data_IF_353898149152
#
_entry.id   IF_353898149152
#
_cell.length_a   1.000
_cell.length_b   1.000
_cell.length_c   1.000
_cell.angle_alpha   90.00
_cell.angle_beta   90.00
_cell.angle_gamma   90.00
#
_symmetry.space_group_name_H-M   'P 1'
#
loop_
_entity.id
_entity.type
_entity.pdbx_description
1 polymer ?
#
# COMPACT_ATOMS: atom_id res chain seq x y z
N UNK A 1 39.00 12.89 2.20
CA UNK A 1 38.30 13.36 3.38
C UNK A 1 36.28 12.81 2.95
N UNK A 2 36.36 11.63 3.21
CA UNK A 2 34.57 11.37 3.00
C UNK A 2 33.99 11.80 4.35
N UNK A 3 33.05 12.69 3.54
CA UNK A 3 32.08 13.26 4.72
C UNK A 3 31.23 11.94 5.13
N UNK A 4 31.02 11.22 6.17
CA UNK A 4 30.25 10.36 6.55
C UNK A 4 28.79 11.49 6.53
N UNK A 5 27.96 10.82 5.55
CA UNK A 5 26.70 10.83 5.25
C UNK A 5 26.01 10.98 6.68
N UNK A 6 25.24 11.13 7.62
CA UNK A 6 25.06 11.39 8.49
C UNK A 6 23.72 10.10 8.85
N UNK A 7 23.84 8.62 8.42
CA UNK A 7 23.23 8.04 8.88
C UNK A 7 22.10 8.33 9.89
N UNK A 8 21.21 9.11 9.56
CA UNK A 8 19.75 9.16 10.65
C UNK A 8 19.41 8.15 10.72
N UNK A 9 19.39 6.72 11.21
CA UNK A 9 18.98 5.49 11.33
C UNK A 9 17.83 5.93 12.83
N UNK A 10 17.14 6.74 12.76
CA UNK A 10 16.02 7.43 13.89
C UNK A 10 14.68 7.75 13.08
N UNK A 11 14.63 7.15 12.06
CA UNK A 11 13.48 6.69 10.95
C UNK A 11 13.21 5.27 11.04
N UNK A 12 13.41 4.17 12.08
CA UNK A 12 12.63 2.74 11.63
C UNK A 12 11.52 3.36 10.89
N UNK A 13 11.53 3.05 9.74
CA UNK A 13 10.68 3.80 8.63
C UNK A 13 9.27 3.60 9.19
N UNK A 14 8.78 4.68 9.82
CA UNK A 14 7.61 4.81 9.85
C UNK A 14 6.51 4.72 9.17
N UNK A 15 6.64 4.85 8.23
CA UNK A 15 5.56 4.30 7.12
C UNK A 15 5.42 2.92 6.38
N UNK A 16 7.00 1.61 6.64
CA UNK A 16 6.80 0.91 6.78
C UNK A 16 6.01 0.15 8.05
N UNK A 17 6.63 0.89 9.37
CA UNK A 17 5.97 0.32 10.38
C UNK A 17 4.31 0.57 10.28
N UNK A 18 4.08 1.69 9.64
CA UNK A 18 2.27 2.46 9.65
C UNK A 18 1.23 1.03 9.11
N UNK A 19 2.18 0.64 7.66
CA UNK A 19 1.85 -0.38 6.74
C UNK A 19 1.82 -2.06 7.32
N UNK A 20 2.80 -2.11 8.06
CA UNK A 20 3.00 -3.50 8.66
C UNK A 20 1.71 -3.77 9.86
N UNK A 21 1.42 -2.63 10.49
CA UNK A 21 0.23 -2.48 11.59
C UNK A 21 -0.72 -2.86 10.56
N UNK A 22 -1.43 -2.02 9.64
CA UNK A 22 -2.51 -2.41 8.63
C UNK A 22 -2.33 -3.89 8.07
N UNK A 23 -1.38 -4.20 7.68
CA UNK A 23 -1.66 -5.74 7.08
C UNK A 23 -1.62 -6.93 8.29
N UNK A 24 -1.17 -6.43 9.68
CA UNK A 24 -1.42 -7.32 10.68
C UNK A 24 -2.67 -7.98 10.80
N UNK A 25 -3.25 -6.34 10.80
CA UNK A 25 -5.05 -6.03 11.26
C UNK A 25 -5.86 -6.90 10.18
N UNK A 26 -5.17 -6.37 8.82
CA UNK A 26 -6.54 -6.38 7.81
C UNK A 26 -5.63 -7.33 6.80
N UNK A 27 -4.61 -8.31 7.08
CA UNK A 27 -4.13 -8.56 5.52
C UNK A 27 -4.90 -9.58 5.40
N UNK A 28 -5.58 -10.51 5.99
CA UNK A 28 -6.39 -11.71 5.70
C UNK A 28 -7.42 -11.60 5.30
N UNK A 29 -8.21 -9.98 5.82
CA UNK A 29 -9.61 -9.62 5.10
C UNK A 29 -8.98 -9.38 3.79
N UNK A 30 -7.87 -8.38 3.23
CA UNK A 30 -7.69 -7.88 2.40
C UNK A 30 -7.23 -9.08 1.02
N UNK A 31 -6.71 -10.33 2.14
CA UNK A 31 -6.51 -11.68 0.68
C UNK A 31 -7.77 -12.27 0.44
N UNK A 32 -8.57 -12.48 1.48
CA UNK A 32 -10.01 -13.04 1.02
C UNK A 32 -10.72 -11.94 0.20
N UNK A 33 -11.11 -10.50 0.20
CA UNK A 33 -11.49 -10.09 -0.42
C UNK A 33 -10.59 -9.73 -2.23
N UNK A 34 -9.53 -9.71 -2.04
CA UNK A 34 -9.07 -9.89 -3.41
C UNK A 34 -9.15 -11.44 -4.39
N UNK A 35 -9.33 -12.54 -3.55
CA UNK A 35 -10.34 -13.54 -3.77
C UNK A 35 -11.43 -13.90 -4.45
N UNK A 36 -12.02 -12.70 -3.94
CA UNK A 36 -13.38 -13.08 -4.42
C UNK A 36 -13.48 -11.81 -5.65
N UNK A 37 -12.35 -11.16 -6.16
CA UNK A 37 -12.13 -10.27 -7.34
C UNK A 37 -11.33 -11.05 -8.42
N UNK A 38 -10.34 -11.78 -7.59
CA UNK A 38 -9.57 -12.11 -8.75
C UNK A 38 -9.42 -13.41 -8.39
N UNK A 39 -9.61 -14.54 -7.75
CA UNK A 39 -9.61 -15.94 -7.61
C UNK A 39 -8.34 -15.71 -7.05
N UNK A 40 -7.36 -17.11 -7.01
CA UNK A 40 -6.03 -17.00 -6.40
C UNK A 40 -4.93 -16.21 -6.98
N UNK A 41 -5.41 -15.52 -7.93
CA UNK A 41 -4.35 -14.38 -8.74
C UNK A 41 -4.58 -13.65 -7.66
N UNK A 42 -5.56 -13.08 -7.46
CA UNK A 42 -5.73 -12.13 -6.32
C UNK A 42 -5.24 -11.99 -4.74
N UNK A 43 -5.77 -13.33 -3.76
CA UNK A 43 -5.50 -13.98 -3.19
C UNK A 43 -3.25 -13.38 -2.72
N UNK A 44 -2.98 -14.51 -4.32
CA UNK A 44 -1.65 -14.38 -4.03
C UNK A 44 -1.04 -12.82 -4.49
N UNK A 45 -1.71 -11.52 -5.04
CA UNK A 45 -1.08 -10.47 -4.79
C UNK A 45 -1.00 -9.73 -3.41
N UNK A 46 -1.56 -10.27 -2.17
CA UNK A 46 -1.93 -9.54 -1.42
C UNK A 46 -0.84 -10.64 -0.18
N UNK A 47 -1.13 -12.14 -0.80
CA UNK A 47 0.30 -12.46 -0.31
C UNK A 47 1.56 -12.22 -0.41
N UNK A 48 1.64 -11.85 -1.69
CA UNK A 48 3.41 -11.07 -1.84
C UNK A 48 3.83 -9.84 -1.29
N UNK A 49 2.87 -9.10 -1.18
CA UNK A 49 3.04 -7.89 -0.76
C UNK A 49 3.36 -7.89 0.77
N UNK A 50 2.55 -8.78 1.41
CA UNK A 50 2.82 -9.58 3.09
C UNK A 50 4.08 -9.82 2.74
N UNK A 51 4.91 -10.57 2.12
CA UNK A 51 6.11 -11.46 2.09
C UNK A 51 6.89 -10.42 2.15
N UNK A 52 6.58 -9.31 0.86
CA UNK A 52 7.81 -8.50 0.36
C UNK A 52 7.87 -7.17 2.00
N UNK A 53 6.52 -6.75 2.63
CA UNK A 53 6.73 -6.08 3.82
C UNK A 53 7.61 -6.56 4.89
N UNK A 54 7.11 -7.73 4.80
CA UNK A 54 7.92 -8.62 6.33
C UNK A 54 9.66 -8.52 6.21
N UNK A 55 10.46 -8.62 4.96
CA UNK A 55 10.86 -8.58 4.12
C UNK A 55 12.27 -7.00 4.40
N UNK A 56 11.25 -5.95 3.86
CA UNK A 56 11.62 -4.45 3.67
C UNK A 56 12.37 -4.62 5.10
N UNK A 57 13.22 -3.51 4.48
CA UNK A 57 14.19 -2.57 5.76
C UNK A 57 13.43 -1.21 5.09
N UNK A 58 12.76 -0.99 4.06
CA UNK A 58 11.99 0.48 4.05
C UNK A 58 11.11 0.16 2.99
N UNK A 59 10.11 1.39 2.93
CA UNK A 59 8.73 1.37 2.09
C UNK A 59 9.51 1.59 1.17
N UNK A 60 10.30 1.12 0.18
CA UNK A 60 10.55 1.63 -1.07
C UNK A 60 9.31 1.69 -2.33
N UNK A 61 9.62 2.32 -3.38
CA UNK A 61 9.17 2.90 -4.07
C UNK A 61 8.22 2.22 -4.78
N UNK A 62 8.84 0.40 -5.20
CA UNK A 62 8.42 -0.44 -5.42
C UNK A 62 6.90 -1.46 -4.72
N UNK A 63 7.51 -1.27 -3.46
CA UNK A 63 6.64 -2.01 -2.42
C UNK A 63 5.43 -0.81 -2.43
N UNK A 64 5.45 0.58 -2.34
CA UNK A 64 4.58 1.85 -2.80
C UNK A 64 3.52 1.49 -3.77
N UNK A 65 4.41 1.48 -5.02
CA UNK A 65 3.67 1.13 -6.25
C UNK A 65 2.37 -0.25 -6.13
N UNK A 66 2.69 -1.00 -5.73
CA UNK A 66 2.49 -2.51 -5.40
C UNK A 66 1.60 -2.19 -4.52
N UNK A 67 1.07 -1.11 -3.25
CA UNK A 67 -0.57 -0.85 -2.45
C UNK A 67 -1.21 -0.35 -3.17
N UNK A 68 -0.57 1.08 -4.13
CA UNK A 68 -1.48 1.75 -4.93
C UNK A 68 -2.08 0.48 -5.90
N UNK A 69 -1.32 -0.14 -6.56
CA UNK A 69 -1.74 -1.13 -7.88
C UNK A 69 -2.94 -1.88 -7.25
N UNK A 70 -2.76 -2.44 -5.40
CA UNK A 70 -3.53 -3.13 -4.87
C UNK A 70 -5.05 -2.54 -4.60
N UNK A 71 -4.69 -1.30 -3.90
CA UNK A 71 -5.99 -0.19 -3.76
C UNK A 71 -6.66 0.09 -5.46
N UNK A 72 -5.98 0.24 -6.36
CA UNK A 72 -6.94 0.71 -7.44
C UNK A 72 -7.68 -1.09 -8.13
N UNK A 73 -6.84 -1.97 -7.80
CA UNK A 73 -7.48 -3.84 -8.20
C UNK A 73 -8.62 -3.90 -7.00
N UNK A 74 -8.65 -3.22 -5.71
CA UNK A 74 -9.96 -3.64 -4.91
C UNK A 74 -10.97 -2.50 -5.09
N UNK A 75 -11.05 -1.40 -5.37
CA UNK A 75 -11.69 -0.26 -6.43
C UNK A 75 -12.50 -0.76 -7.31
N UNK A 76 -11.84 -1.67 -8.20
CA UNK A 76 -12.50 -2.08 -9.01
C UNK A 76 -12.24 -1.07 -10.38
N UNK A 77 -11.48 0.10 -10.31
CA UNK A 77 -10.69 0.84 -10.91
C UNK A 77 -10.27 0.41 -12.22
N UNK A 78 -11.43 0.93 -13.58
CA UNK A 78 -11.19 0.51 -14.60
C UNK A 78 -9.52 0.68 -15.43
N UNK A 79 -9.44 -0.57 -15.27
CA UNK A 79 -8.12 -1.44 -15.49
C UNK A 79 -8.01 -0.34 -17.20
N UNK A 80 -6.98 0.09 -16.80
CA UNK A 80 -6.85 0.87 -18.47
C UNK A 80 -5.56 0.04 -18.86
N UNK A 81 -6.36 -0.93 -19.55
CA UNK A 81 -5.29 -1.98 -20.87
C UNK A 81 -4.67 -3.28 -20.00
N UNK A 82 -5.32 -4.33 -20.64
CA UNK A 82 -4.32 -5.69 -20.08
C UNK A 82 -5.46 -6.28 -18.69
N UNK A 83 -6.20 -6.47 -18.74
CA UNK A 83 -6.93 -7.39 -17.69
C UNK A 83 -6.77 -8.85 -19.01
N UNK A 84 -5.96 -9.66 -18.33
CA UNK A 84 -5.86 -11.37 -18.63
C UNK A 84 -7.00 -11.39 -18.95
N UNK A 85 -7.25 -12.30 -19.85
CA UNK A 85 -8.72 -12.84 -20.09
C UNK A 85 -9.56 -13.39 -19.01
N UNK A 86 -8.52 -14.37 -18.32
CA UNK A 86 -9.12 -14.69 -16.90
C UNK A 86 -10.01 -14.03 -15.92
N UNK A 87 -10.29 -12.42 -15.93
CA UNK A 87 -10.39 -11.84 -14.80
C UNK A 87 -11.65 -11.86 -15.14
N UNK A 88 -12.30 -12.20 -16.35
CA UNK A 88 -14.20 -11.66 -16.40
C UNK A 88 -14.94 -12.69 -16.50
N UNK A 89 -14.63 -14.13 -15.59
CA UNK A 89 -15.18 -15.22 -15.33
C UNK A 89 -15.19 -15.29 -13.83
N UNK A 90 -15.36 -14.26 -12.73
CA UNK A 90 -15.92 -13.88 -11.62
C UNK A 90 -16.54 -13.32 -11.07
N UNK A 91 -16.54 -12.30 -10.92
CA UNK A 91 -17.10 -11.28 -10.78
C UNK A 91 -19.17 -11.30 -10.63
N UNK A 92 -19.61 -12.06 -9.86
CA UNK A 92 -20.51 -12.23 -9.58
C UNK A 92 -21.23 -11.82 -8.04
N UNK A 93 -20.98 -10.77 -7.73
CA UNK A 93 -21.26 -10.11 -6.67
C UNK A 93 -22.65 -9.60 -6.60
N UNK A 94 -23.39 -9.58 -5.94
CA UNK A 94 -24.32 -8.92 -5.68
C UNK A 94 -23.99 -7.35 -4.98
N UNK A 95 -24.29 -6.05 -6.08
CA UNK A 95 -23.73 -5.26 -5.10
C UNK A 95 -24.17 -4.82 -3.63
N UNK A 96 -25.47 -5.35 -3.07
CA UNK A 96 -25.97 -5.15 -1.95
C UNK A 96 -25.28 -5.88 -0.72
N UNK A 97 -24.52 -6.79 -1.35
CA UNK A 97 -24.03 -8.12 -0.41
C UNK A 97 -23.19 -7.51 0.43
N UNK A 98 -23.57 -8.32 1.66
CA UNK A 98 -22.31 -7.74 2.73
C UNK A 98 -20.28 -8.40 2.28
N UNK A 99 -19.98 -8.91 1.34
CA UNK A 99 -18.90 -9.27 0.93
C UNK A 99 -18.77 -7.97 0.54
N UNK A 100 -19.64 -7.33 -0.66
CA UNK A 100 -19.00 -5.78 -1.32
C UNK A 100 -19.05 -4.63 -0.11
N UNK A 101 -19.62 -4.86 0.96
CA UNK A 101 -19.38 -3.65 1.85
C UNK A 101 -18.33 -4.35 2.47
N UNK A 102 -17.87 -5.27 2.62
CA UNK A 102 -16.73 -5.41 3.55
C UNK A 102 -15.58 -4.99 2.21
N UNK A 103 -15.73 -5.47 1.13
CA UNK A 103 -14.41 -4.85 0.36
C UNK A 103 -14.40 -3.62 0.06
N UNK A 104 -15.35 -3.02 -0.06
CA UNK A 104 -15.44 -1.19 0.20
C UNK A 104 -14.71 -0.23 1.04
N UNK A 105 -15.64 -0.94 2.63
CA UNK A 105 -14.44 -1.02 3.71
C UNK A 105 -13.12 -1.00 4.17
N UNK A 106 -12.46 -2.51 3.78
CA UNK A 106 -11.03 -2.52 3.34
C UNK A 106 -10.23 -1.81 2.33
N UNK A 107 -11.06 -1.25 1.32
CA UNK A 107 -10.32 -0.55 0.42
C UNK A 107 -10.62 1.21 0.63
N UNK A 108 -11.50 1.86 1.79
CA UNK A 108 -11.48 3.01 2.12
C UNK A 108 -10.13 2.78 2.91
N UNK A 109 -9.89 1.70 3.59
CA UNK A 109 -8.74 1.84 5.07
C UNK A 109 -7.32 1.72 4.29
N UNK A 110 -7.31 0.99 3.24
CA UNK A 110 -6.51 0.94 2.34
C UNK A 110 -5.75 1.95 1.75
N UNK A 111 -7.01 3.10 1.06
CA UNK A 111 -6.82 4.34 0.86
C UNK A 111 -6.14 5.50 1.95
N UNK A 112 -6.79 5.41 3.37
CA UNK A 112 -6.58 6.52 4.45
C UNK A 112 -5.09 5.82 4.44
N UNK A 113 -4.57 4.32 4.75
CA UNK A 113 -2.99 4.43 5.01
C UNK A 113 -2.29 4.94 4.02
N UNK A 114 -2.82 5.13 2.44
CA UNK A 114 -1.72 5.51 1.54
C UNK A 114 -2.22 6.75 1.60
N UNK A 115 -2.97 7.76 2.11
CA UNK A 115 -2.62 9.19 2.36
C UNK A 115 -2.00 9.04 3.71
N UNK A 116 -2.28 8.63 4.57
CA UNK A 116 -1.25 8.45 5.66
C UNK A 116 0.21 8.75 5.80
N UNK A 117 0.81 7.37 4.43
CA UNK A 117 1.83 7.51 3.61
C UNK A 117 2.38 8.47 3.29
N UNK A 118 1.46 9.63 2.66
CA UNK A 118 1.90 10.27 1.29
C UNK A 118 2.13 11.49 2.60
N UNK A 119 1.22 12.24 3.19
CA UNK A 119 1.20 13.03 4.45
C UNK A 119 2.75 13.26 4.79
N UNK A 120 3.26 11.91 5.61
CA UNK A 120 4.73 11.36 6.03
C UNK A 120 5.92 12.06 5.35
N UNK A 121 5.49 11.65 3.74
CA UNK A 121 6.34 12.55 2.95
C UNK A 121 6.67 13.84 2.91
N UNK A 122 5.40 14.69 3.01
CA UNK A 122 4.83 16.19 2.81
C UNK A 122 5.70 16.50 4.01
N UNK A 123 5.64 16.19 5.43
CA UNK A 123 6.27 16.48 6.70
C UNK A 123 8.03 16.17 6.41
N UNK A 124 8.43 15.26 6.08
CA UNK A 124 9.78 14.95 5.63
C UNK A 124 10.55 15.95 4.55
N UNK A 125 9.76 15.99 3.92
CA UNK A 125 9.94 17.24 2.97
C UNK A 125 9.99 18.64 3.50
N UNK A 126 8.72 19.04 4.08
CA UNK A 126 9.12 20.18 4.52
C UNK A 126 10.05 20.33 5.99
N UNK A 127 10.37 19.66 6.32
CA UNK A 127 11.39 19.44 7.62
C UNK A 127 13.16 19.67 7.10
N UNK A 128 13.10 18.66 5.51
CA UNK A 128 14.19 18.77 4.81
C UNK A 128 15.07 20.37 4.22
N UNK A 129 13.10 20.80 3.85
CA UNK A 129 13.51 21.80 3.59
C UNK A 129 13.71 23.30 4.57
N UNK A 130 13.58 23.29 5.87
CA UNK A 130 13.71 24.15 7.09
C UNK A 130 15.19 23.99 7.31
N UNK A 131 15.49 22.97 7.49
CA UNK A 131 17.35 22.52 7.50
C UNK A 131 18.03 22.74 6.35
N UNK A 132 17.87 23.33 5.33
CA UNK A 132 18.19 23.68 4.21
C UNK A 132 18.57 25.16 3.99
N UNK A 133 17.79 25.76 4.55
CA UNK A 133 17.58 27.19 4.79
C UNK A 133 18.05 27.39 6.14
N UNK A 134 18.25 27.20 7.50
CA UNK A 134 18.87 27.00 8.88
C UNK A 134 20.34 26.93 8.56
N UNK A 135 20.82 26.47 7.43
CA UNK A 135 22.01 25.77 7.23
C UNK A 135 23.24 27.03 6.16
N UNK A 136 21.79 28.08 5.37
CA UNK A 136 22.46 29.40 4.25
C UNK A 136 22.28 30.39 5.16
N UNK A 137 22.19 30.55 6.46
CA UNK A 137 21.80 31.80 7.25
C UNK A 137 22.85 31.57 8.11
#
# INVERSE_FOLDING_TARGET
MLYPLPTKTLSADRQLAATRAHFIEHGSALANAAGLIGGNAGTGRVLRLMSDLREAFRLDRAIRRRLIDLHRFLSLDPIIGDMEPDMSAGLLLDPAGPEVEQICLLTDRLFDLLKEIGKMDEEHEALALSLSVQSAA
#
